data_IF_156119384574
#
_entry.id   IF_156119384574
#
_cell.length_a   1.000
_cell.length_b   1.000
_cell.length_c   1.000
_cell.angle_alpha   90.00
_cell.angle_beta   90.00
_cell.angle_gamma   90.00
#
_symmetry.space_group_name_H-M   'P 1'
#
loop_
_entity.id
_entity.type
_entity.pdbx_description
1 polymer ?
#
# COMPACT_ATOMS: atom_id res chain seq x y z
N UNK A 1 -8.39 18.14 34.11
CA UNK A 1 -9.40 17.41 33.06
C UNK A 1 -10.24 18.12 32.24
N UNK A 2 -9.87 18.75 30.54
CA UNK A 2 -11.29 18.43 29.88
C UNK A 2 -10.58 18.39 28.19
N UNK A 3 -10.40 16.62 27.95
CA UNK A 3 -10.24 16.52 26.89
C UNK A 3 -11.75 15.95 26.41
N UNK A 4 -11.77 17.04 25.02
CA UNK A 4 -13.12 16.83 24.58
C UNK A 4 -12.68 18.09 22.49
N UNK A 5 -11.56 17.64 22.14
CA UNK A 5 -12.80 16.90 21.16
C UNK A 5 -13.02 17.76 19.93
N UNK A 6 -12.04 18.18 19.11
CA UNK A 6 -12.07 18.81 17.64
C UNK A 6 -11.25 18.80 16.65
N UNK A 7 -10.99 18.05 15.70
CA UNK A 7 -10.12 18.06 14.37
C UNK A 7 -10.34 16.50 13.64
N UNK A 8 -11.54 16.12 13.92
CA UNK A 8 -12.16 15.04 12.94
C UNK A 8 -12.28 15.49 12.11
N UNK A 9 -11.51 16.63 10.96
CA UNK A 9 -11.64 17.43 10.09
C UNK A 9 -11.55 16.52 8.54
N UNK A 10 -12.07 17.03 6.78
CA UNK A 10 -11.59 16.38 5.99
C UNK A 10 -10.30 15.87 5.36
N UNK A 11 -9.23 15.89 6.61
CA UNK A 11 -7.68 15.75 6.26
C UNK A 11 -7.11 14.28 6.11
N UNK A 12 -8.18 13.04 6.61
CA UNK A 12 -7.54 12.18 6.19
C UNK A 12 -8.00 11.36 4.72
N UNK A 13 -9.54 11.86 4.66
CA UNK A 13 -9.47 11.68 3.08
C UNK A 13 -9.08 12.27 2.44
N UNK A 14 -8.34 13.52 2.15
CA UNK A 14 -6.88 13.74 1.27
C UNK A 14 -5.61 13.00 1.54
N UNK A 15 -5.53 12.57 2.72
CA UNK A 15 -4.18 11.66 2.76
C UNK A 15 -4.84 10.63 2.06
N UNK A 16 -6.16 10.02 2.15
CA UNK A 16 -6.73 8.79 1.23
C UNK A 16 -6.42 8.79 0.00
N UNK A 17 -7.25 9.89 -0.15
CA UNK A 17 -7.00 9.97 -1.99
C UNK A 17 -5.26 9.91 -2.39
N UNK A 18 -4.85 11.10 -1.81
CA UNK A 18 -3.18 11.00 -2.30
C UNK A 18 -2.72 9.31 -2.31
N UNK A 19 -2.82 8.79 -1.51
CA UNK A 19 -2.61 7.34 -1.19
C UNK A 19 -3.14 6.72 -2.23
N UNK A 20 -4.22 6.76 -2.60
CA UNK A 20 -4.87 5.82 -3.68
C UNK A 20 -4.55 6.63 -4.77
N UNK A 21 -4.08 7.84 -5.21
CA UNK A 21 -3.66 8.50 -6.32
C UNK A 21 -2.08 7.80 -6.56
N UNK A 22 -1.55 7.79 -5.78
CA UNK A 22 0.15 7.01 -5.51
C UNK A 22 0.11 5.57 -5.78
N UNK A 23 -1.31 5.04 -5.28
CA UNK A 23 -1.31 3.24 -5.78
C UNK A 23 -1.88 3.45 -7.56
N UNK A 24 -2.51 3.86 -7.57
CA UNK A 24 -2.69 4.02 -9.48
C UNK A 24 -1.26 4.35 -9.98
N UNK A 25 -0.79 4.89 -9.84
CA UNK A 25 0.37 5.78 -10.56
C UNK A 25 1.36 5.18 -10.19
N UNK A 26 1.49 3.89 -9.44
CA UNK A 26 2.74 2.98 -9.43
C UNK A 26 2.73 1.74 -10.21
N UNK A 27 1.79 1.62 -11.27
CA UNK A 27 1.39 1.08 -12.24
C UNK A 27 2.83 0.33 -12.72
N UNK A 28 3.56 1.48 -13.38
CA UNK A 28 5.06 1.48 -13.77
C UNK A 28 5.61 -0.04 -13.03
N UNK A 29 5.82 -0.33 -11.96
CA UNK A 29 6.22 -1.21 -10.84
C UNK A 29 5.92 -2.36 -11.11
N UNK A 30 4.73 -2.26 -11.61
CA UNK A 30 4.05 -3.40 -11.70
C UNK A 30 4.98 -4.61 -12.94
N UNK A 31 5.25 -4.19 -14.25
CA UNK A 31 5.80 -4.97 -14.99
C UNK A 31 7.01 -5.73 -14.25
N UNK A 32 7.55 -5.22 -13.86
CA UNK A 32 8.93 -6.14 -12.58
C UNK A 32 8.58 -6.77 -11.76
N UNK A 33 7.40 -6.10 -11.35
CA UNK A 33 6.91 -7.53 -10.00
C UNK A 33 6.64 -8.89 -10.73
N UNK A 34 5.30 -8.58 -11.81
CA UNK A 34 4.73 -9.62 -12.69
C UNK A 34 6.04 -10.34 -13.04
N UNK A 35 7.28 -10.01 -13.64
CA UNK A 35 8.45 -10.66 -14.40
C UNK A 35 8.59 -11.15 -12.99
N UNK A 36 8.92 -11.16 -11.95
CA UNK A 36 9.48 -11.28 -10.61
C UNK A 36 8.01 -12.59 -10.12
N UNK A 37 6.99 -12.65 -10.64
CA UNK A 37 6.19 -13.72 -10.14
C UNK A 37 5.73 -14.71 -10.90
N UNK A 38 6.43 -14.73 -12.20
CA UNK A 38 7.06 -15.51 -13.61
C UNK A 38 7.78 -16.53 -12.77
N UNK A 39 8.83 -15.80 -12.69
CA UNK A 39 9.99 -16.25 -12.59
C UNK A 39 9.86 -17.11 -10.91
N UNK A 40 9.59 -16.41 -9.99
CA UNK A 40 8.65 -17.27 -8.41
C UNK A 40 8.01 -18.81 -9.13
N UNK A 41 7.16 -18.48 -9.81
CA UNK A 41 6.27 -20.12 -10.32
C UNK A 41 7.09 -21.07 -10.98
N UNK A 42 8.20 -20.29 -11.84
CA UNK A 42 9.08 -21.44 -12.85
C UNK A 42 10.46 -22.01 -11.76
N UNK A 43 10.02 -21.26 -10.48
CA UNK A 43 11.22 -21.70 -9.14
C UNK A 43 11.57 -23.28 -9.81
N UNK A 44 10.76 -23.79 -9.39
CA UNK A 44 11.26 -25.50 -9.37
C UNK A 44 12.08 -26.20 -10.27
N UNK A 45 12.02 -25.27 -11.43
CA UNK A 45 12.65 -25.44 -13.01
C UNK A 45 14.26 -25.53 -12.78
N UNK A 46 14.57 -24.21 -11.87
CA UNK A 46 15.87 -23.64 -12.26
C UNK A 46 17.03 -24.05 -10.85
N UNK A 47 16.49 -24.36 -9.81
CA UNK A 47 17.33 -24.84 -9.37
C UNK A 47 18.37 -24.03 -8.33
N UNK A 48 19.25 -23.74 -7.09
CA UNK A 48 19.58 -23.32 -6.13
C UNK A 48 20.43 -21.75 -6.10
N UNK A 49 20.25 -21.39 -7.71
CA UNK A 49 20.80 -19.83 -7.75
C UNK A 49 20.15 -18.73 -7.18
N UNK A 50 19.39 -19.15 -6.24
CA UNK A 50 18.21 -18.51 -5.67
C UNK A 50 19.26 -16.91 -4.80
N UNK A 51 20.10 -16.80 -4.18
CA UNK A 51 20.68 -15.61 -3.52
C UNK A 51 20.23 -14.15 -4.00
N UNK A 52 20.38 -14.02 -5.37
CA UNK A 52 20.31 -13.16 -5.83
C UNK A 52 18.99 -12.48 -6.52
N UNK A 53 17.93 -12.89 -6.61
CA UNK A 53 16.57 -13.00 -6.76
C UNK A 53 15.79 -12.43 -5.93
N UNK A 54 15.96 -12.26 -4.74
CA UNK A 54 15.00 -11.88 -3.77
C UNK A 54 15.42 -10.18 -3.38
N UNK A 55 17.04 -10.12 -3.73
CA UNK A 55 17.78 -8.99 -3.80
C UNK A 55 17.30 -8.01 -4.91
N UNK A 56 17.38 -8.43 -6.14
CA UNK A 56 16.49 -8.00 -6.94
C UNK A 56 15.44 -7.54 -7.42
N UNK A 57 14.24 -8.43 -6.87
CA UNK A 57 12.59 -8.22 -6.62
C UNK A 57 12.22 -7.09 -5.45
N UNK A 58 13.07 -6.63 -4.61
CA UNK A 58 13.64 -5.93 -3.37
C UNK A 58 13.87 -4.74 -3.69
N UNK A 59 15.02 -4.50 -4.57
CA UNK A 59 15.65 -3.33 -4.53
C UNK A 59 15.24 -2.21 -5.07
N UNK A 60 14.11 -2.54 -6.24
CA UNK A 60 12.86 -1.33 -7.14
C UNK A 60 11.93 -0.95 -5.74
N UNK A 61 11.53 -1.36 -4.74
CA UNK A 61 10.52 -1.38 -3.69
C UNK A 61 11.64 -0.44 -2.86
N UNK A 62 12.48 -1.11 -2.72
CA UNK A 62 13.20 -0.48 -1.60
C UNK A 62 13.77 0.91 -2.14
N UNK A 63 14.05 1.11 -3.50
CA UNK A 63 14.59 2.42 -4.38
C UNK A 63 12.94 3.47 -4.44
N UNK A 64 12.01 2.74 -4.63
CA UNK A 64 11.00 3.37 -4.74
C UNK A 64 10.28 3.94 -3.10
N UNK A 65 10.50 3.10 -2.13
CA UNK A 65 10.28 3.87 -0.95
C UNK A 65 11.11 4.92 -0.65
N UNK A 66 12.76 5.00 -1.09
CA UNK A 66 14.10 6.05 -0.39
C UNK A 66 13.81 7.20 -1.77
N UNK A 67 13.41 7.00 -2.93
CA UNK A 67 13.39 8.14 -3.93
C UNK A 67 11.50 8.63 -3.32
N UNK A 68 10.83 8.01 -2.99
CA UNK A 68 8.93 8.58 -2.72
C UNK A 68 9.28 9.13 -1.49
N UNK A 69 10.77 8.70 -0.31
CA UNK A 69 10.67 9.52 1.14
C UNK A 69 11.54 10.78 0.50
N UNK A 70 12.50 10.68 -0.71
CA UNK A 70 13.17 12.20 -0.63
C UNK A 70 12.53 13.02 -1.39
N UNK A 71 11.75 12.27 -2.22
CA UNK A 71 11.02 13.45 -2.99
C UNK A 71 9.67 14.24 -2.47
N UNK A 72 9.16 13.16 -1.28
CA UNK A 72 8.31 13.99 -0.35
C UNK A 72 9.07 14.67 0.60
N UNK A 73 10.26 14.63 1.09
CA UNK A 73 10.70 15.52 2.10
C UNK A 73 11.14 16.53 1.51
N UNK A 74 11.66 16.45 -0.09
CA UNK A 74 12.52 17.69 -0.89
C UNK A 74 11.31 18.92 -1.19
N UNK A 75 10.02 18.16 -1.01
CA UNK A 75 8.72 19.24 -2.19
C UNK A 75 8.24 19.38 -0.33
N UNK A 76 8.46 19.09 1.12
CA UNK A 76 7.92 19.72 1.88
C UNK A 76 9.30 20.66 2.24
N UNK A 77 10.44 20.62 2.19
CA UNK A 77 11.47 21.60 2.50
C UNK A 77 11.09 22.95 1.47
N UNK A 78 11.12 22.31 0.12
CA UNK A 78 10.98 23.80 -0.96
C UNK A 78 9.30 24.18 -0.97
N UNK A 79 8.10 23.70 -0.62
CA UNK A 79 6.82 24.31 -0.38
C UNK A 79 7.17 25.04 1.01
N UNK A 80 8.32 25.29 1.93
CA UNK A 80 8.37 25.74 3.34
C UNK A 80 7.06 25.38 4.10
N UNK A 81 6.39 24.44 3.59
CA UNK A 81 4.87 23.92 4.24
C UNK A 81 5.40 24.10 6.09
N UNK A 82 4.78 25.16 6.93
CA UNK A 82 4.65 25.77 8.25
C UNK A 82 3.93 24.15 8.93
N UNK A 83 5.18 23.48 8.97
CA UNK A 83 5.17 22.08 9.73
C UNK A 83 5.52 22.60 11.04
N UNK A 84 5.00 22.46 12.62
CA UNK A 84 5.73 22.63 13.61
C UNK A 84 6.76 22.00 13.55
N UNK A 85 7.92 22.46 14.19
CA UNK A 85 9.33 21.65 14.34
C UNK A 85 9.14 20.53 14.77
N UNK A 86 8.21 20.31 15.91
CA UNK A 86 8.26 19.14 16.49
C UNK A 86 7.15 17.80 15.32
N UNK A 87 6.58 18.24 14.72
CA UNK A 87 5.86 17.31 13.41
C UNK A 87 6.34 16.64 12.34
N UNK A 88 7.72 17.70 11.71
CA UNK A 88 8.16 17.37 10.60
C UNK A 88 8.39 15.74 10.77
N UNK A 89 9.19 15.16 11.80
CA UNK A 89 9.12 14.10 11.97
C UNK A 89 8.52 12.91 12.13
N UNK A 90 7.49 12.88 12.48
CA UNK A 90 6.21 12.14 12.80
C UNK A 90 5.73 12.21 11.09
N UNK A 91 5.30 13.53 10.33
CA UNK A 91 4.86 13.58 9.54
C UNK A 91 5.70 12.81 7.97
N UNK A 92 7.11 12.68 8.16
CA UNK A 92 7.66 11.87 7.26
C UNK A 92 7.61 10.09 7.71
N UNK A 93 7.82 9.64 9.16
CA UNK A 93 7.39 8.75 9.47
C UNK A 93 5.88 8.64 8.75
N UNK A 94 4.57 8.87 9.24
CA UNK A 94 3.50 9.14 8.38
C UNK A 94 3.37 9.11 6.86
N UNK A 95 4.12 9.74 5.94
CA UNK A 95 4.47 9.72 4.63
C UNK A 95 4.79 8.15 4.16
N UNK A 96 6.25 7.81 5.01
CA UNK A 96 6.97 6.15 4.65
C UNK A 96 6.13 5.22 4.84
N UNK A 97 5.34 5.58 5.92
CA UNK A 97 4.50 4.10 6.55
C UNK A 97 3.42 4.12 5.55
N UNK A 98 2.74 4.97 5.33
CA UNK A 98 1.78 5.78 4.09
C UNK A 98 2.47 4.61 2.25
N UNK A 99 3.51 5.32 2.17
CA UNK A 99 4.06 4.90 1.00
C UNK A 99 4.17 3.50 0.65
N UNK A 100 5.23 2.77 1.93
CA UNK A 100 5.16 0.96 2.41
C UNK A 100 3.86 0.38 2.09
N UNK A 101 2.67 0.79 2.98
CA UNK A 101 1.81 0.41 2.88
C UNK A 101 0.89 0.55 1.22
N UNK A 102 0.63 1.45 1.08
CA UNK A 102 0.76 1.85 -0.80
C UNK A 102 1.16 0.49 -1.83
N UNK A 103 2.34 0.40 -1.82
CA UNK A 103 3.19 -0.57 -2.39
C UNK A 103 3.24 -1.74 -1.74
N UNK A 104 3.20 -2.32 -0.75
CA UNK A 104 2.92 -2.97 -0.24
C UNK A 104 1.52 -4.15 -1.02
N UNK A 105 0.45 -3.49 -0.71
CA UNK A 105 -0.59 -3.40 -1.45
C UNK A 105 -0.86 -3.89 -2.69
N UNK A 106 -0.10 -2.60 -3.48
CA UNK A 106 -0.08 -3.14 -5.04
C UNK A 106 1.06 -4.15 -5.51
N UNK A 107 2.12 -4.79 -4.79
CA UNK A 107 3.11 -6.05 -4.56
C UNK A 107 2.22 -7.34 -5.03
N UNK A 108 1.51 -7.14 -3.50
CA UNK A 108 0.50 -8.33 -3.39
C UNK A 108 -0.27 -8.22 -4.37
N UNK A 109 -0.92 -7.10 -5.14
CA UNK A 109 -2.14 -6.92 -6.03
C UNK A 109 -0.92 -7.75 -7.80
N UNK A 110 0.12 -7.41 -7.66
CA UNK A 110 0.67 -7.94 -8.91
C UNK A 110 1.47 -9.67 -9.08
N UNK A 111 1.65 -9.61 -7.74
CA UNK A 111 1.90 -11.28 -7.39
C UNK A 111 0.44 -12.32 -7.25
N UNK A 112 -0.34 -11.28 -7.52
CA UNK A 112 -2.40 -12.06 -7.65
C UNK A 112 -2.04 -13.04 -8.67
N UNK A 113 -2.61 -14.41 -8.84
CA UNK A 113 -2.59 -15.48 -10.26
C UNK A 113 -3.51 -14.99 -10.76
N UNK A 114 -3.82 -16.26 -11.62
CA UNK A 114 -5.24 -16.17 -12.22
C UNK A 114 -6.82 -15.92 -11.15
N UNK A 115 -7.26 -15.64 -11.82
CA UNK A 115 -9.16 -15.32 -11.30
C UNK A 115 -9.69 -16.63 -10.86
N UNK A 116 -9.25 -16.75 -9.30
CA UNK A 116 -9.97 -17.93 -8.67
C UNK A 116 -11.58 -19.07 -9.10
N UNK A 117 -11.34 -19.82 -10.03
CA UNK A 117 -12.67 -20.57 -10.75
C UNK A 117 -13.98 -20.31 -9.55
N UNK A 118 -13.68 -20.58 -8.09
CA UNK A 118 -14.70 -20.15 -7.15
C UNK A 118 -15.29 -19.02 -7.10
N UNK A 119 -14.68 -17.87 -7.33
CA UNK A 119 -14.98 -16.61 -7.85
C UNK A 119 -16.23 -16.58 -8.56
N UNK A 120 -16.09 -17.24 -9.86
CA UNK A 120 -17.31 -17.46 -10.80
C UNK A 120 -18.01 -18.31 -10.62
N UNK A 121 -17.95 -18.51 -9.71
CA UNK A 121 -19.37 -19.54 -9.52
C UNK A 121 -20.57 -19.20 -9.01
N UNK A 122 -21.96 -18.88 -9.57
CA UNK A 122 -23.02 -18.62 -9.07
C UNK A 122 -23.43 -18.21 -6.97
N UNK A 123 -23.53 -17.05 -7.19
CA UNK A 123 -23.76 -16.57 -5.49
C UNK A 123 -25.57 -16.61 -5.66
N UNK A 124 -26.51 -17.74 -5.59
CA UNK A 124 -27.64 -16.76 -5.71
C UNK A 124 -28.15 -16.31 -4.50
N UNK A 125 -28.65 -15.12 -4.36
CA UNK A 125 -29.17 -14.10 -3.48
C UNK A 125 -30.30 -14.27 -3.73
N UNK A 126 -31.48 -13.44 -2.86
CA UNK A 126 -32.67 -13.17 -3.19
C UNK A 126 -32.69 -11.61 -4.09
N UNK A 127 -31.37 -11.21 -3.88
CA UNK A 127 -31.51 -10.13 -4.61
C UNK A 127 -30.61 -10.26 -6.12
N UNK A 128 -30.76 -11.32 -6.53
CA UNK A 128 -29.61 -11.64 -8.13
C UNK A 128 -28.40 -12.65 -7.57
N UNK A 129 -27.58 -12.77 -8.71
CA UNK A 129 -26.50 -13.57 -8.21
C UNK A 129 -24.87 -12.38 -8.11
N UNK A 130 -24.26 -12.61 -7.16
CA UNK A 130 -23.38 -12.05 -6.65
C UNK A 130 -21.94 -12.46 -6.79
N UNK A 131 -21.51 -13.28 -7.96
CA UNK A 131 -20.22 -13.69 -8.66
C UNK A 131 -19.57 -12.33 -9.09
N UNK A 132 -20.40 -11.34 -9.59
CA UNK A 132 -19.53 -10.77 -10.01
C UNK A 132 -19.17 -9.50 -8.85
N UNK A 133 -19.53 -9.82 -7.56
CA UNK A 133 -19.52 -8.38 -6.94
C UNK A 133 -18.14 -8.97 -6.36
N UNK A 134 -17.97 -10.40 -5.80
CA UNK A 134 -17.05 -11.06 -5.64
C UNK A 134 -15.72 -10.73 -6.84
N UNK A 135 -15.63 -11.11 -8.14
CA UNK A 135 -15.10 -10.65 -8.74
C UNK A 135 -14.22 -9.11 -8.76
N UNK A 136 -15.15 -8.15 -8.89
CA UNK A 136 -14.79 -6.76 -8.28
C UNK A 136 -14.00 -6.92 -6.89
N UNK A 137 -14.67 -7.38 -5.76
CA UNK A 137 -13.72 -7.41 -4.49
C UNK A 137 -12.38 -7.67 -4.46
N UNK A 138 -11.82 -9.14 -5.45
CA UNK A 138 -11.01 -9.31 -5.64
C UNK A 138 -9.86 -8.42 -6.55
N UNK A 139 -10.21 -7.92 -7.65
CA UNK A 139 -10.09 -6.85 -8.57
C UNK A 139 -9.43 -5.17 -7.61
N UNK A 140 -10.57 -4.84 -6.67
CA UNK A 140 -9.87 -3.96 -5.84
C UNK A 140 -9.54 -3.85 -4.34
N UNK A 141 -9.25 -5.40 -4.07
CA UNK A 141 -8.68 -5.98 -2.59
C UNK A 141 -7.58 -5.02 -2.78
N UNK A 142 -6.70 -4.40 -3.14
CA UNK A 142 -5.47 -3.73 -3.12
C UNK A 142 -5.95 -2.27 -2.51
N UNK A 143 -7.13 -1.61 -3.42
CA UNK A 143 -7.29 -0.33 -2.87
C UNK A 143 -8.30 -0.24 -1.66
N UNK A 144 -8.58 -1.77 -1.17
CA UNK A 144 -9.24 -1.41 -0.16
C UNK A 144 -8.39 -1.22 1.45
N UNK A 145 -7.57 -2.53 0.83
CA UNK A 145 -5.76 -2.12 2.10
C UNK A 145 -5.24 -1.54 2.01
N UNK A 146 -5.29 -0.02 1.13
CA UNK A 146 -4.62 1.00 1.01
C UNK A 146 -5.80 1.75 2.17
N UNK A 147 -6.87 2.36 2.08
CA UNK A 147 -7.82 2.70 2.15
C UNK A 147 -8.22 2.50 3.61
N UNK A 148 -8.25 1.24 4.03
CA UNK A 148 -8.26 0.46 5.33
C UNK A 148 -7.07 0.84 6.27
N UNK A 149 -5.82 0.53 5.96
CA UNK A 149 -4.90 0.80 6.57
C UNK A 149 -4.30 2.38 6.66
N UNK A 150 -4.40 3.51 5.66
CA UNK A 150 -4.59 5.18 6.41
C UNK A 150 -5.57 4.96 6.72
N UNK A 151 -6.72 4.17 7.44
CA UNK A 151 -7.88 5.02 8.19
C UNK A 151 -7.04 4.31 9.54
N UNK A 152 -6.50 2.79 9.66
CA UNK A 152 -6.26 2.51 10.99
C UNK A 152 -5.23 3.46 11.62
N UNK A 153 -4.08 3.70 10.63
CA UNK A 153 -3.11 4.26 10.41
C UNK A 153 -3.40 5.63 11.36
N UNK A 154 -4.50 6.73 10.88
CA UNK A 154 -4.84 8.06 11.03
C UNK A 154 -5.89 7.64 13.01
N UNK A 155 -6.31 5.96 13.16
CA UNK A 155 -6.47 6.44 14.40
C UNK A 155 -5.85 5.95 15.35
N UNK A 156 -4.54 5.55 15.26
CA UNK A 156 -3.33 5.33 15.64
C UNK A 156 -2.31 6.98 16.61
N UNK A 157 -2.66 7.03 17.92
CA UNK A 157 -1.99 8.07 18.30
C UNK A 157 -0.70 8.42 18.22
N UNK A 158 0.33 7.61 17.66
CA UNK A 158 2.14 7.92 17.82
C UNK A 158 1.99 7.21 16.13
N UNK A 159 3.23 8.46 15.54
CA UNK A 159 3.16 8.65 14.31
C UNK A 159 4.39 7.35 14.17
N UNK A 160 5.42 6.87 15.00
CA UNK A 160 5.86 6.11 15.01
C UNK A 160 5.12 4.16 15.14
N UNK A 161 3.73 4.33 16.01
CA UNK A 161 2.82 3.36 15.60
C UNK A 161 2.05 3.22 14.60
N UNK A 162 1.77 4.31 13.80
CA UNK A 162 1.32 4.00 12.48
C UNK A 162 1.83 4.01 11.67
N UNK A 163 3.28 4.38 11.73
CA UNK A 163 4.18 3.43 10.77
C UNK A 163 4.50 2.39 10.82
N UNK A 164 4.91 1.50 12.17
CA UNK A 164 4.79 0.14 12.15
C UNK A 164 3.71 -0.41 11.84
N UNK A 165 2.36 -0.05 12.01
CA UNK A 165 1.44 -1.05 11.79
C UNK A 165 1.25 -0.74 9.92
N UNK A 166 1.33 0.44 9.15
CA UNK A 166 1.48 0.52 8.43
C UNK A 166 2.90 -1.00 7.81
N UNK A 167 3.84 -0.82 8.22
CA UNK A 167 4.85 -2.08 7.79
C UNK A 167 4.34 -3.37 7.44
N UNK A 168 3.67 -3.42 9.15
CA UNK A 168 2.67 -4.76 9.52
C UNK A 168 2.00 -4.99 8.69
N UNK A 169 1.24 -4.49 8.25
CA UNK A 169 -0.20 -4.43 7.42
C UNK A 169 0.34 -4.82 6.11
N UNK A 170 1.76 -4.04 5.80
CA UNK A 170 2.30 -4.90 3.90
C UNK A 170 3.11 -5.95 4.40
N UNK A 171 3.19 -6.37 5.05
CA UNK A 171 4.21 -7.88 5.62
C UNK A 171 2.74 -9.14 5.77
N UNK A 172 2.13 -8.70 5.72
CA UNK A 172 1.22 -9.32 6.30
C UNK A 172 0.52 -10.27 5.01
#
# INVERSE_FOLDING_TARGET
HHHSGSGGGPEWWWWAAGSVAVYLGSGWVGETWRGLRDELTMAPLFGERWGGLPARALTWPVVAVTAGTFLGGALVALFRWPLPAGRAGSTVLLVAGSVVLVLGARFLREMKLQLPLELLLPVITPFGDLSGLRVVAWQFDGIIVVLTGVALMNAVPSATGAAALAVCLAAA
#
